data_IF_510112765477
#
_entry.id   IF_510112765477
#
_cell.length_a   1.000
_cell.length_b   1.000
_cell.length_c   1.000
_cell.angle_alpha   90.00
_cell.angle_beta   90.00
_cell.angle_gamma   90.00
#
_symmetry.space_group_name_H-M   'P 1'
#
loop_
_entity.id
_entity.type
_entity.pdbx_description
1 polymer ?
#
# COMPACT_ATOMS: atom_id res chain seq x y z
N UNK A 1 9.33 10.64 6.10
CA UNK A 1 8.38 10.30 6.32
C UNK A 1 8.45 9.30 7.43
N UNK A 2 7.98 9.31 8.76
CA UNK A 2 7.97 8.65 9.98
C UNK A 2 6.94 7.71 9.78
N UNK A 3 7.60 6.72 10.50
CA UNK A 3 6.58 5.54 10.21
C UNK A 3 4.70 5.54 10.76
N UNK A 4 4.51 6.56 11.29
CA UNK A 4 3.50 6.84 11.51
C UNK A 4 2.81 8.18 10.95
N UNK A 5 2.90 8.28 9.58
CA UNK A 5 2.50 9.41 8.19
C UNK A 5 2.62 10.46 9.16
N UNK A 6 3.06 11.42 10.26
CA UNK A 6 2.75 12.93 10.35
C UNK A 6 4.08 13.54 10.12
N UNK A 7 4.35 14.33 8.95
CA UNK A 7 5.02 15.23 8.41
C UNK A 7 6.34 15.77 9.46
N UNK A 8 7.42 16.30 8.82
CA UNK A 8 8.27 16.53 9.33
C UNK A 8 8.69 17.82 10.29
N UNK A 9 7.11 18.57 9.86
CA UNK A 9 7.73 20.44 10.53
C UNK A 9 8.03 21.06 8.80
N UNK A 10 8.60 21.09 8.26
CA UNK A 10 8.66 20.97 6.98
C UNK A 10 7.50 21.21 6.16
N UNK A 11 7.01 22.09 5.18
CA UNK A 11 5.77 21.52 4.31
C UNK A 11 6.09 20.65 3.43
N UNK A 12 5.57 19.08 4.32
CA UNK A 12 6.29 17.61 3.56
C UNK A 12 4.79 17.59 2.93
N UNK A 13 4.95 17.25 1.62
CA UNK A 13 3.65 16.81 0.76
C UNK A 13 2.86 15.52 1.71
N UNK A 14 1.45 15.96 2.10
CA UNK A 14 1.17 14.61 2.64
C UNK A 14 -0.03 14.64 1.63
N UNK A 15 -0.21 13.46 0.87
CA UNK A 15 -1.20 12.65 0.52
C UNK A 15 -2.91 13.64 0.85
N UNK A 16 -3.28 14.08 0.10
CA UNK A 16 -5.42 14.38 0.65
C UNK A 16 -5.64 12.82 0.89
N UNK A 17 -5.75 12.21 2.23
CA UNK A 17 -6.31 11.25 2.90
C UNK A 17 -7.50 11.59 2.49
N UNK A 18 -8.72 10.40 2.94
CA UNK A 18 -9.94 10.37 2.61
C UNK A 18 -10.78 11.15 3.74
N UNK A 19 -10.35 10.97 5.24
CA UNK A 19 -10.86 11.79 6.10
C UNK A 19 -10.27 13.26 6.24
N UNK A 20 -9.19 13.74 5.82
CA UNK A 20 -8.77 15.42 5.53
C UNK A 20 -9.73 15.56 4.42
N UNK A 21 -9.68 14.99 3.24
CA UNK A 21 -10.90 15.30 2.12
C UNK A 21 -12.17 15.87 2.56
N UNK A 22 -12.73 14.98 3.66
CA UNK A 22 -13.92 14.97 4.57
C UNK A 22 -13.74 16.62 5.04
N UNK A 23 -12.37 16.98 6.08
CA UNK A 23 -12.57 17.57 6.49
C UNK A 23 -12.17 18.71 5.49
N UNK A 24 -12.24 18.77 4.53
CA UNK A 24 -11.80 20.30 3.67
C UNK A 24 -13.13 20.47 2.98
N UNK A 25 -14.11 19.76 2.29
CA UNK A 25 -15.34 20.07 2.13
C UNK A 25 -16.00 20.54 3.28
N UNK A 26 -16.36 20.26 4.03
CA UNK A 26 -16.90 21.30 5.29
C UNK A 26 -16.65 22.09 5.41
N UNK A 27 -14.81 22.22 6.27
CA UNK A 27 -14.51 23.03 6.74
C UNK A 27 -13.91 24.21 6.51
N UNK A 28 -13.34 24.16 4.75
CA UNK A 28 -12.55 25.43 4.27
C UNK A 28 -13.59 26.32 3.79
N UNK A 29 -14.92 26.43 3.19
CA UNK A 29 -15.58 27.29 2.29
C UNK A 29 -15.49 28.22 3.48
N UNK A 30 -15.62 27.88 4.93
CA UNK A 30 -16.37 29.20 6.10
C UNK A 30 -14.58 30.13 6.50
N UNK A 31 -13.37 29.31 6.03
CA UNK A 31 -12.01 29.98 6.12
C UNK A 31 -11.55 30.54 4.48
N UNK A 32 -11.66 30.50 3.77
CA UNK A 32 -11.88 31.40 2.47
C UNK A 32 -11.64 33.03 2.72
N UNK A 33 -12.77 33.17 2.94
CA UNK A 33 -13.13 34.60 3.09
C UNK A 33 -11.97 35.45 4.10
N UNK A 34 -11.63 36.52 3.41
CA UNK A 34 -10.17 37.30 3.98
C UNK A 34 -9.03 36.06 3.43
N UNK A 35 -8.95 35.21 2.68
CA UNK A 35 -7.46 34.57 2.01
C UNK A 35 -7.74 34.65 0.55
N UNK A 36 -9.08 34.55 0.02
CA UNK A 36 -9.30 34.86 -1.23
C UNK A 36 -9.32 36.41 -1.69
N UNK A 37 -9.22 36.58 -2.77
CA UNK A 37 -9.32 38.02 -2.87
C UNK A 37 -10.74 38.52 -3.24
N UNK A 38 -11.02 39.71 -3.01
CA UNK A 38 -12.74 40.03 -2.22
C UNK A 38 -13.58 39.89 -3.22
N UNK A 39 -13.06 40.34 -4.71
CA UNK A 39 -14.18 39.95 -5.73
C UNK A 39 -14.28 38.51 -6.19
N UNK A 40 -14.01 37.54 -5.69
CA UNK A 40 -14.27 35.81 -6.12
C UNK A 40 -14.29 35.23 -4.99
N UNK A 41 -13.87 35.53 -3.91
CA UNK A 41 -14.31 35.24 -2.43
C UNK A 41 -15.46 34.80 -2.53
N UNK A 42 -16.50 35.32 -2.29
CA UNK A 42 -18.05 34.31 -2.45
C UNK A 42 -18.67 33.57 -3.74
N UNK A 43 -17.89 33.63 -4.94
CA UNK A 43 -17.98 32.80 -6.08
C UNK A 43 -17.13 31.53 -5.45
N UNK A 44 -16.23 31.44 -4.99
CA UNK A 44 -15.15 30.33 -5.12
C UNK A 44 -15.65 29.93 -3.65
N UNK A 45 -16.47 30.46 -2.47
CA UNK A 45 -16.91 30.07 -1.51
C UNK A 45 -18.33 29.10 -1.65
N UNK A 46 -18.85 29.40 -2.70
CA UNK A 46 -20.18 28.60 -3.50
C UNK A 46 -20.04 27.60 -4.17
N UNK A 47 -18.35 27.73 -4.76
CA UNK A 47 -18.35 26.56 -5.72
C UNK A 47 -17.86 25.57 -4.93
N UNK A 48 -17.23 25.45 -3.62
CA UNK A 48 -16.70 24.54 -3.05
C UNK A 48 -18.10 24.26 -1.83
N UNK A 49 -19.04 25.31 -1.37
CA UNK A 49 -20.11 24.49 -1.24
C UNK A 49 -21.19 23.92 -2.21
N UNK A 50 -21.32 24.14 -3.11
CA UNK A 50 -22.14 23.43 -4.15
C UNK A 50 -21.24 21.77 -4.51
N UNK A 51 -19.70 22.16 -4.79
CA UNK A 51 -19.17 20.51 -4.62
C UNK A 51 -19.46 19.56 -3.38
N UNK A 52 -19.65 20.03 -2.26
CA UNK A 52 -19.95 19.06 -1.06
C UNK A 52 -21.25 18.67 -0.94
N UNK A 53 -22.35 19.53 -1.95
CA UNK A 53 -23.56 19.26 -1.76
C UNK A 53 -23.70 18.05 -3.06
N UNK A 54 -23.10 18.05 -4.37
CA UNK A 54 -22.96 17.23 -5.44
C UNK A 54 -22.05 15.89 -4.45
N UNK A 55 -21.14 15.73 -3.96
CA UNK A 55 -20.85 15.29 -3.58
C UNK A 55 -21.70 13.94 -2.35
N UNK A 56 -21.96 14.48 -1.92
CA UNK A 56 -22.75 13.71 -0.84
C UNK A 56 -23.81 13.31 -1.83
N UNK A 57 -24.69 13.87 -3.05
CA UNK A 57 -25.67 12.97 -3.47
C UNK A 57 -24.77 11.53 -4.26
N UNK A 58 -23.66 11.68 -4.73
CA UNK A 58 -23.05 10.06 -5.04
C UNK A 58 -23.47 9.17 -4.00
N UNK A 59 -22.94 9.74 -2.72
CA UNK A 59 -23.65 8.46 -1.97
C UNK A 59 -25.19 7.75 -1.44
N UNK A 60 -25.90 8.43 -2.47
CA UNK A 60 -27.32 7.96 -2.35
C UNK A 60 -27.24 6.91 -3.26
N UNK A 61 -27.77 5.48 -2.21
CA UNK A 61 -27.92 4.38 -2.60
C UNK A 61 -29.53 4.23 -3.36
N UNK A 62 -29.32 3.97 -4.63
CA UNK A 62 -31.03 3.82 -5.02
C UNK A 62 -31.11 4.85 -5.66
N UNK A 63 -31.00 6.43 -6.78
CA UNK A 63 -31.43 7.34 -6.50
C UNK A 63 -32.39 7.35 -7.75
N UNK A 64 -33.57 8.32 -7.36
CA UNK A 64 -35.06 8.24 -8.01
C UNK A 64 -34.54 8.89 -9.77
N UNK A 65 -35.30 9.03 -10.76
CA UNK A 65 -35.36 9.58 -11.73
C UNK A 65 -35.00 11.05 -11.41
N UNK A 66 -35.64 11.85 -10.74
CA UNK A 66 -35.90 13.23 -9.89
C UNK A 66 -34.87 13.55 -9.54
N UNK A 67 -34.19 12.51 -8.44
CA UNK A 67 -33.14 12.95 -7.57
C UNK A 67 -31.73 12.86 -8.90
N UNK A 68 -32.07 11.84 -9.77
CA UNK A 68 -30.43 11.73 -11.17
C UNK A 68 -30.16 13.09 -11.70
N UNK A 69 -31.76 13.71 -11.99
CA UNK A 69 -32.03 14.59 -12.82
C UNK A 69 -31.56 15.91 -11.84
N UNK A 70 -32.03 16.07 -10.96
CA UNK A 70 -31.61 17.13 -10.22
C UNK A 70 -30.12 17.41 -9.75
N UNK A 71 -29.56 15.96 -9.40
CA UNK A 71 -27.87 15.68 -9.35
C UNK A 71 -27.31 16.53 -10.68
N UNK A 72 -27.96 16.37 -12.20
CA UNK A 72 -27.28 16.34 -13.09
C UNK A 72 -26.98 18.28 -13.09
N UNK A 73 -28.23 18.74 -12.97
CA UNK A 73 -28.41 20.25 -13.29
C UNK A 73 -27.72 20.66 -12.06
N UNK A 74 -26.99 20.12 -10.83
CA UNK A 74 -26.62 21.01 -9.90
C UNK A 74 -25.17 20.63 -10.48
N UNK A 75 -24.44 19.80 -11.17
CA UNK A 75 -23.34 19.23 -11.54
C UNK A 75 -22.63 20.34 -12.83
N UNK A 76 -24.08 20.51 -13.49
CA UNK A 76 -24.34 21.48 -14.57
C UNK A 76 -23.75 22.84 -14.67
N UNK A 77 -24.48 23.41 -13.27
CA UNK A 77 -24.64 24.76 -13.04
C UNK A 77 -23.44 25.21 -11.82
N UNK A 78 -23.22 23.81 -11.05
CA UNK A 78 -21.84 23.61 -11.03
C UNK A 78 -20.20 24.06 -11.30
N UNK A 79 -20.40 23.67 -12.71
CA UNK A 79 -19.57 23.90 -14.14
C UNK A 79 -19.98 25.09 -14.39
N UNK A 80 -20.89 25.50 -14.37
CA UNK A 80 -20.21 27.03 -15.34
C UNK A 80 -20.42 28.22 -14.27
N UNK A 81 -20.92 27.66 -12.90
CA UNK A 81 -20.34 28.78 -12.05
C UNK A 81 -18.64 28.62 -11.75
N UNK A 82 -17.96 27.37 -11.83
CA UNK A 82 -16.93 27.60 -12.42
C UNK A 82 -16.28 28.19 -13.14
N UNK A 83 -16.72 27.55 -14.50
CA UNK A 83 -15.96 28.73 -15.61
C UNK A 83 -16.49 30.28 -15.23
N UNK A 84 -17.13 30.26 -14.81
CA UNK A 84 -17.55 31.88 -14.78
C UNK A 84 -16.58 33.01 -13.86
N UNK A 85 -15.27 32.35 -13.35
CA UNK A 85 -14.32 32.83 -13.17
C UNK A 85 -13.08 33.00 -13.97
N UNK A 86 -13.37 31.75 -14.58
CA UNK A 86 -12.00 31.95 -15.88
C UNK A 86 -11.96 33.35 -16.68
N UNK A 87 -10.30 33.40 -16.70
CA UNK A 87 -10.32 35.20 -17.27
C UNK A 87 -9.97 36.23 -15.97
N UNK A 88 -11.06 36.18 -14.92
CA UNK A 88 -10.86 36.63 -13.59
C UNK A 88 -9.80 36.37 -12.69
N UNK A 89 -9.60 34.85 -11.95
CA UNK A 89 -8.89 34.22 -11.73
C UNK A 89 -8.27 32.78 -12.51
N UNK A 90 -7.05 32.72 -11.99
CA UNK A 90 -6.54 31.85 -12.81
C UNK A 90 -6.86 30.68 -11.74
N UNK A 91 -6.64 29.50 -12.93
CA UNK A 91 -6.87 28.17 -12.64
C UNK A 91 -8.36 27.47 -12.72
N UNK A 92 -9.33 28.73 -13.22
CA UNK A 92 -10.48 28.61 -13.23
C UNK A 92 -11.13 28.75 -15.11
N UNK A 93 -9.96 28.17 -15.93
CA UNK A 93 -10.17 28.05 -17.34
C UNK A 93 -10.95 27.10 -17.75
N UNK A 94 -11.50 26.52 -18.94
CA UNK A 94 -11.87 25.37 -19.55
C UNK A 94 -10.52 24.19 -19.88
N UNK A 95 -9.78 25.10 -19.54
CA UNK A 95 -8.13 24.31 -19.84
C UNK A 95 -8.02 23.37 -18.32
N UNK A 96 -8.67 23.76 -16.87
CA UNK A 96 -8.74 22.91 -15.38
C UNK A 96 -9.91 21.74 -15.35
N UNK A 97 -10.58 21.79 -16.67
CA UNK A 97 -11.94 20.78 -16.52
C UNK A 97 -11.24 19.51 -16.50
N UNK A 98 -10.50 18.58 -15.64
CA UNK A 98 -10.32 17.79 -15.36
C UNK A 98 -10.73 16.17 -15.68
N UNK A 99 -10.62 15.33 -16.07
CA UNK A 99 -11.59 13.52 -16.51
C UNK A 99 -12.30 13.56 -15.22
N UNK A 100 -12.19 13.62 -13.99
CA UNK A 100 -13.09 13.68 -12.87
C UNK A 100 -14.30 14.45 -13.02
N UNK A 101 -13.96 15.56 -13.24
CA UNK A 101 -15.22 16.61 -13.21
C UNK A 101 -16.23 16.44 -14.78
N UNK A 102 -15.89 16.33 -15.83
CA UNK A 102 -16.27 15.52 -16.96
C UNK A 102 -16.66 14.21 -16.63
N UNK A 103 -16.49 13.48 -15.64
CA UNK A 103 -17.27 12.42 -15.21
C UNK A 103 -18.56 12.64 -14.42
N UNK A 104 -18.24 13.88 -13.12
CA UNK A 104 -19.07 13.61 -12.19
C UNK A 104 -20.31 14.31 -13.32
N UNK A 105 -20.03 15.37 -14.25
CA UNK A 105 -21.19 16.16 -15.28
C UNK A 105 -21.87 15.04 -15.71
N UNK A 106 -21.34 13.80 -16.54
CA UNK A 106 -21.68 13.18 -17.90
C UNK A 106 -22.03 12.18 -17.98
N UNK A 107 -21.12 11.08 -17.52
CA UNK A 107 -21.22 9.76 -17.02
C UNK A 107 -22.17 9.60 -15.66
N UNK A 108 -21.53 10.00 -14.43
CA UNK A 108 -22.15 9.47 -13.31
C UNK A 108 -23.36 9.59 -13.08
N UNK A 109 -24.35 10.72 -14.06
CA UNK A 109 -25.94 10.78 -13.92
C UNK A 109 -26.21 9.36 -15.08
N UNK A 110 -25.86 9.04 -16.36
CA UNK A 110 -25.86 8.12 -17.17
C UNK A 110 -25.95 6.53 -16.05
N UNK A 111 -24.72 6.73 -15.41
CA UNK A 111 -24.28 5.25 -14.64
C UNK A 111 -25.02 5.04 -13.59
N UNK A 112 -25.87 6.32 -12.85
CA UNK A 112 -26.70 6.38 -11.84
C UNK A 112 -28.14 5.79 -12.62
N UNK A 113 -28.72 5.87 -13.55
CA UNK A 113 -29.34 5.56 -14.24
C UNK A 113 -29.40 3.99 -14.71
N UNK A 114 -28.02 3.65 -15.26
CA UNK A 114 -28.03 1.98 -15.93
C UNK A 114 -27.72 0.94 -14.76
N UNK A 115 -27.28 1.35 -13.23
CA UNK A 115 -27.16 1.03 -12.13
C UNK A 115 -27.78 0.75 -11.11
N UNK A 116 -28.63 2.02 -10.88
CA UNK A 116 -29.41 2.26 -10.30
C UNK A 116 -28.51 2.62 -8.84
N UNK A 117 -27.88 3.85 -9.24
CA UNK A 117 -26.81 4.43 -8.16
C UNK A 117 -25.41 4.12 -8.44
N UNK A 118 -24.44 4.50 -7.94
CA UNK A 118 -23.02 4.67 -8.22
C UNK A 118 -22.32 4.19 -6.78
N UNK A 119 -22.54 4.52 -5.73
CA UNK A 119 -22.18 3.93 -4.32
C UNK A 119 -22.01 2.47 -4.34
N UNK A 120 -22.12 1.00 -4.99
CA UNK A 120 -21.88 0.16 -4.40
C UNK A 120 -20.41 -0.34 -5.66
N UNK A 121 -20.24 0.38 -6.47
CA UNK A 121 -18.89 0.36 -6.93
C UNK A 121 -17.53 1.21 -6.47
N UNK A 122 -17.70 1.44 -5.43
CA UNK A 122 -16.39 2.27 -4.54
C UNK A 122 -15.65 0.95 -4.35
N UNK A 123 -14.32 1.57 -4.54
CA UNK A 123 -13.09 0.94 -4.27
C UNK A 123 -12.71 0.84 -2.94
N UNK A 124 -13.62 1.47 -1.72
CA UNK A 124 -13.30 1.77 -0.53
C UNK A 124 -13.09 0.30 0.83
N UNK A 125 -14.27 -0.80 -0.32
CA UNK A 125 -13.95 -1.89 0.50
C UNK A 125 -12.45 -3.18 0.61
N UNK A 126 -11.84 -3.01 -0.65
CA UNK A 126 -10.55 -3.15 -1.53
C UNK A 126 -9.72 -2.41 -0.45
N UNK A 127 -9.76 -1.15 -0.99
CA UNK A 127 -8.78 -0.49 0.07
C UNK A 127 -8.57 -0.62 1.08
N UNK A 128 -9.73 -1.17 2.29
CA UNK A 128 -9.99 -1.67 3.48
C UNK A 128 -8.70 -3.08 3.50
N UNK A 129 -9.73 -3.66 2.26
CA UNK A 129 -9.09 -4.62 2.57
C UNK A 129 -7.48 -5.15 2.12
N UNK A 130 -6.31 -4.00 1.21
CA UNK A 130 -5.26 -3.95 1.54
C UNK A 130 -4.55 -3.81 3.12
N UNK A 131 -5.47 -2.91 3.31
CA UNK A 131 -5.16 -2.40 4.97
C UNK A 131 -5.33 -3.78 5.91
N UNK A 132 -6.08 -4.53 5.58
CA UNK A 132 -6.13 -5.81 6.28
C UNK A 132 -5.23 -6.66 6.05
N UNK A 133 -4.87 -6.95 4.82
CA UNK A 133 -4.14 -7.83 3.86
C UNK A 133 -2.18 -7.48 4.90
N UNK A 134 -2.10 -6.01 4.86
CA UNK A 134 -1.09 -5.80 5.09
C UNK A 134 -0.63 -5.83 6.88
N UNK A 135 -2.03 -5.48 7.59
CA UNK A 135 -1.92 -6.24 9.24
C UNK A 135 -1.28 -7.52 8.95
N UNK A 136 -2.17 -8.67 8.68
CA UNK A 136 -2.57 -9.95 8.57
C UNK A 136 -0.44 -10.10 8.28
N UNK A 137 0.17 -9.66 7.18
CA UNK A 137 1.50 -9.97 6.76
C UNK A 137 2.45 -9.31 7.71
N UNK A 138 2.47 -8.62 8.53
CA UNK A 138 3.39 -7.53 9.53
C UNK A 138 3.18 -8.47 10.77
N UNK A 139 1.70 -8.49 11.25
CA UNK A 139 1.56 -8.91 12.54
C UNK A 139 1.10 -10.39 12.59
N UNK A 140 0.82 -10.70 12.04
CA UNK A 140 0.08 -12.63 12.13
C UNK A 140 -0.01 -13.29 11.02
N UNK A 141 0.96 -13.25 10.47
CA UNK A 141 2.24 -14.26 9.50
C UNK A 141 3.60 -14.49 10.21
N UNK A 142 3.98 -15.14 9.67
CA UNK A 142 5.17 -16.15 9.68
C UNK A 142 5.86 -15.80 8.57
N UNK A 143 5.65 -15.15 7.35
CA UNK A 143 6.12 -14.31 6.48
C UNK A 143 6.87 -15.74 5.70
N UNK A 144 6.40 -16.92 5.71
CA UNK A 144 6.45 -18.10 4.76
C UNK A 144 6.22 -18.46 3.54
N UNK A 145 5.02 -17.90 3.91
CA UNK A 145 3.89 -17.10 2.47
C UNK A 145 3.17 -16.57 2.49
N UNK A 146 3.63 -15.26 2.59
CA UNK A 146 2.69 -14.11 3.12
C UNK A 146 1.49 -14.50 2.02
N UNK A 147 0.82 -14.77 1.00
CA UNK A 147 0.24 -14.71 0.42
C UNK A 147 -1.24 -15.64 0.82
N UNK A 148 -0.41 -16.72 1.07
CA UNK A 148 -0.95 -18.35 1.44
C UNK A 148 -1.77 -17.48 3.15
N UNK A 149 -0.52 -16.85 3.96
CA UNK A 149 -1.01 -16.28 5.39
C UNK A 149 -2.14 -15.22 5.36
N UNK A 150 -2.18 -14.64 4.37
CA UNK A 150 -3.32 -13.52 4.34
C UNK A 150 -4.40 -14.72 4.45
N UNK A 151 -4.38 -15.14 2.72
CA UNK A 151 -5.84 -16.06 2.96
C UNK A 151 -6.30 -16.58 3.59
N UNK A 152 -5.58 -17.52 4.19
CA UNK A 152 -5.62 -18.75 5.68
C UNK A 152 -6.38 -17.75 6.70
N UNK A 153 -5.94 -16.66 7.55
CA UNK A 153 -6.10 -15.63 8.21
C UNK A 153 -7.53 -14.79 8.28
N UNK A 154 -7.43 -14.58 6.33
CA UNK A 154 -8.83 -14.19 6.13
C UNK A 154 -10.03 -14.88 6.12
N UNK A 155 -9.72 -16.19 5.75
CA UNK A 155 -11.09 -17.42 5.89
C UNK A 155 -11.55 -17.79 7.06
N UNK A 156 -10.31 -17.60 8.08
CA UNK A 156 -10.65 -17.70 9.54
C UNK A 156 -11.31 -16.78 9.95
N UNK A 157 -10.64 -15.44 10.15
CA UNK A 157 -11.39 -14.20 10.75
C UNK A 157 -13.26 -14.69 10.01
N UNK A 158 -13.27 -14.57 8.96
CA UNK A 158 -14.85 -15.11 7.90
C UNK A 158 -15.95 -15.64 8.84
N UNK A 159 -14.70 -17.25 8.58
CA UNK A 159 -15.42 -18.46 9.40
C UNK A 159 -16.28 -18.30 11.00
N UNK A 160 -15.16 -17.39 11.84
CA UNK A 160 -15.42 -16.77 13.13
C UNK A 160 -16.33 -15.95 13.32
N UNK A 161 -16.64 -15.40 12.36
CA UNK A 161 -17.55 -13.89 12.46
C UNK A 161 -18.65 -14.00 13.49
N UNK A 162 -19.11 -14.67 13.84
CA UNK A 162 -20.54 -15.36 14.83
C UNK A 162 -19.53 -15.66 16.53
N UNK A 163 -19.00 -16.41 16.48
CA UNK A 163 -17.53 -16.65 17.29
C UNK A 163 -17.42 -15.54 18.45
N UNK A 164 -18.23 -15.50 19.89
CA UNK A 164 -16.76 -14.73 20.69
C UNK A 164 -15.20 -16.00 20.59
N UNK A 165 -14.53 -14.95 20.67
CA UNK A 165 -12.93 -15.34 21.27
C UNK A 165 -13.16 -15.26 23.01
N UNK A 166 -12.51 -17.07 23.30
CA UNK A 166 -11.78 -17.24 24.75
C UNK A 166 -10.83 -17.34 24.13
N UNK A 167 -9.96 -16.90 25.45
CA UNK A 167 -8.63 -17.23 25.85
C UNK A 167 -8.35 -18.75 26.01
N UNK A 168 -7.62 -19.30 25.34
CA UNK A 168 -7.26 -20.91 25.22
C UNK A 168 -6.52 -20.68 26.76
N UNK A 169 -6.64 -21.79 27.68
CA UNK A 169 -5.80 -22.00 28.74
C UNK A 169 -4.91 -23.21 27.97
N UNK A 170 -3.66 -22.72 27.62
CA UNK A 170 -2.22 -23.53 27.19
C UNK A 170 -1.10 -24.15 27.86
N UNK A 171 -1.37 -25.26 28.56
CA UNK A 171 -0.42 -25.69 28.99
C UNK A 171 1.26 -26.54 28.05
N UNK A 172 2.18 -25.90 28.23
CA UNK A 172 3.38 -26.53 27.40
C UNK A 172 3.39 -27.95 27.80
N UNK A 173 3.56 -28.99 27.21
CA UNK A 173 3.52 -29.99 27.98
C UNK A 173 4.98 -30.82 27.13
N UNK A 174 5.63 -30.44 26.15
CA UNK A 174 6.94 -31.11 25.74
C UNK A 174 7.89 -29.77 25.65
N UNK A 175 8.67 -29.78 27.32
CA UNK A 175 9.66 -28.98 27.17
C UNK A 175 10.47 -28.60 26.05
N UNK A 176 10.91 -30.00 25.93
CA UNK A 176 12.69 -29.86 24.78
C UNK A 176 11.57 -29.37 23.69
N UNK A 177 10.67 -29.98 23.09
CA UNK A 177 10.06 -29.02 21.77
C UNK A 177 10.43 -27.49 21.80
N UNK A 178 9.81 -26.82 23.04
CA UNK A 178 9.41 -25.38 23.05
C UNK A 178 11.15 -24.78 23.33
N UNK A 179 11.58 -25.35 24.03
CA UNK A 179 13.11 -25.14 24.02
C UNK A 179 14.22 -24.68 22.98
N UNK A 180 14.35 -25.97 22.43
CA UNK A 180 15.19 -26.14 21.42
C UNK A 180 14.99 -26.83 20.22
N UNK A 181 13.70 -27.27 19.99
CA UNK A 181 13.12 -28.68 18.80
C UNK A 181 12.77 -27.34 17.45
N UNK A 182 11.96 -26.73 18.39
CA UNK A 182 11.03 -25.54 17.62
C UNK A 182 11.95 -24.55 16.50
N UNK A 183 13.18 -23.98 16.98
CA UNK A 183 14.53 -23.24 17.04
C UNK A 183 14.80 -24.58 15.48
N UNK A 184 15.38 -24.94 15.67
CA UNK A 184 16.05 -26.16 15.11
C UNK A 184 15.22 -26.54 13.52
N UNK A 185 13.81 -27.22 13.86
CA UNK A 185 12.72 -27.02 12.76
C UNK A 185 12.38 -26.17 12.01
N UNK A 186 12.59 -24.65 12.36
CA UNK A 186 11.84 -23.76 11.34
C UNK A 186 13.33 -23.04 10.96
N UNK A 187 14.84 -23.76 11.51
CA UNK A 187 15.85 -22.85 10.10
C UNK A 187 16.26 -24.09 9.67
N UNK A 188 15.30 -25.27 9.51
CA UNK A 188 15.66 -26.50 8.25
C UNK A 188 14.92 -26.21 7.37
N UNK A 189 13.58 -25.37 7.60
CA UNK A 189 12.55 -25.19 6.59
C UNK A 189 13.15 -23.96 5.49
N UNK A 190 12.73 -24.37 4.37
CA UNK A 190 12.93 -23.26 3.35
C UNK A 190 11.40 -22.37 3.23
N UNK A 191 11.85 -21.40 2.81
CA UNK A 191 11.00 -20.08 2.66
C UNK A 191 10.34 -20.39 0.84
N UNK A 192 9.60 -20.31 0.61
CA UNK A 192 8.31 -20.96 -0.60
C UNK A 192 8.70 -19.33 -1.09
N UNK A 193 8.78 -18.32 -0.78
CA UNK A 193 8.95 -17.34 -1.19
C UNK A 193 10.13 -16.86 -1.92
N UNK A 194 11.10 -17.78 -2.16
CA UNK A 194 12.78 -17.41 -2.68
C UNK A 194 12.58 -19.11 -3.54
N UNK A 195 12.35 -19.09 -5.13
CA UNK A 195 12.58 -20.00 -5.85
C UNK A 195 14.21 -20.34 -5.65
N UNK A 196 14.20 -21.71 -5.04
CA UNK A 196 15.83 -22.30 -5.14
C UNK A 196 16.37 -22.21 -6.70
N UNK A 197 17.31 -21.65 -6.74
CA UNK A 197 18.14 -21.54 -8.10
C UNK A 197 18.55 -23.08 -7.19
N UNK A 198 18.68 -24.15 -8.42
CA UNK A 198 18.88 -25.22 -8.53
C UNK A 198 20.37 -25.66 -8.28
N UNK A 199 20.98 -25.98 -6.90
CA UNK A 199 21.97 -26.07 -6.66
C UNK A 199 22.80 -27.32 -7.03
N UNK A 200 23.56 -26.69 -8.32
CA UNK A 200 24.25 -27.97 -9.14
C UNK A 200 25.60 -28.01 -8.50
N UNK A 201 25.64 -28.84 -7.54
CA UNK A 201 26.87 -29.30 -6.49
C UNK A 201 28.13 -29.38 -7.29
N UNK A 202 28.72 -28.73 -8.06
CA UNK A 202 29.79 -29.32 -8.04
C UNK A 202 30.82 -29.10 -6.76
N UNK A 203 32.05 -30.13 -6.55
CA UNK A 203 32.25 -29.71 -5.22
C UNK A 203 33.54 -28.72 -5.28
N UNK A 204 33.48 -27.87 -4.75
CA UNK A 204 34.31 -26.44 -4.75
C UNK A 204 35.21 -27.22 -3.34
N UNK A 205 36.87 -27.14 -3.54
CA UNK A 205 37.83 -27.04 -3.26
C UNK A 205 37.97 -26.86 -1.46
N UNK A 206 37.45 -25.94 -1.35
CA UNK A 206 37.63 -25.33 0.07
C UNK A 206 36.50 -25.82 0.89
N UNK A 207 37.02 -26.39 2.28
CA UNK A 207 36.15 -27.06 3.49
C UNK A 207 35.52 -25.60 3.99
N UNK A 208 34.56 -25.07 3.63
CA UNK A 208 33.82 -23.96 4.18
C UNK A 208 33.43 -23.88 5.74
N UNK A 209 33.08 -25.26 6.00
CA UNK A 209 32.48 -25.61 7.19
C UNK A 209 33.72 -25.36 8.56
N UNK A 210 35.12 -25.44 8.31
CA UNK A 210 35.98 -25.26 9.44
C UNK A 210 36.30 -23.94 9.21
N UNK A 211 36.03 -22.76 8.31
CA UNK A 211 36.58 -21.15 8.12
C UNK A 211 35.83 -20.52 9.56
N UNK A 212 36.71 -19.74 10.35
CA UNK A 212 36.46 -18.98 11.28
C UNK A 212 35.87 -17.40 10.61
N UNK A 213 35.08 -16.79 11.37
CA UNK A 213 34.29 -15.19 10.97
C UNK A 213 34.97 -14.62 10.32
N UNK A 214 36.41 -14.44 11.24
CA UNK A 214 37.53 -13.26 10.37
C UNK A 214 38.19 -13.94 9.74
N UNK A 215 38.86 -14.85 9.20
CA UNK A 215 38.78 -15.21 7.79
C UNK A 215 38.33 -15.45 6.63
N UNK A 216 36.95 -15.53 7.53
CA UNK A 216 35.36 -15.08 5.59
C UNK A 216 35.91 -13.75 5.47
N UNK A 217 35.70 -13.27 6.84
CA UNK A 217 35.56 -11.58 6.03
C UNK A 217 37.30 -10.94 5.27
N UNK A 218 38.33 -12.08 5.44
CA UNK A 218 39.72 -11.33 5.50
C UNK A 218 39.64 -11.97 3.47
N UNK A 219 38.85 -13.29 3.49
CA UNK A 219 38.71 -14.01 2.22
C UNK A 219 37.63 -13.16 1.23
N UNK A 220 36.41 -12.68 1.75
CA UNK A 220 35.96 -11.60 0.95
C UNK A 220 36.27 -10.12 0.60
N UNK A 221 37.42 -9.86 1.40
CA UNK A 221 37.84 -8.50 0.83
C UNK A 221 38.93 -8.61 0.27
N UNK A 222 39.51 -9.58 0.44
CA UNK A 222 40.81 -9.88 -0.99
C UNK A 222 40.14 -10.40 -2.04
N UNK A 223 38.66 -10.83 -1.87
CA UNK A 223 38.15 -10.67 -3.10
C UNK A 223 36.96 -9.33 -3.75
N UNK A 224 37.75 -8.79 -2.78
CA UNK A 224 36.72 -7.30 -3.23
C UNK A 224 35.17 -7.08 -2.87
N UNK A 225 35.01 -7.80 -2.54
CA UNK A 225 33.70 -8.41 -2.05
C UNK A 225 33.02 -7.15 -0.45
N UNK A 226 32.41 -6.37 -0.73
CA UNK A 226 32.53 -5.79 0.43
C UNK A 226 30.59 -6.13 1.49
N UNK A 227 31.42 -7.04 2.52
CA UNK A 227 30.12 -7.40 3.57
C UNK A 227 29.87 -6.77 4.66
N UNK A 228 28.32 -6.87 5.14
CA UNK A 228 27.98 -5.85 6.04
C UNK A 228 27.61 -7.38 7.20
N UNK A 229 27.61 -8.32 6.83
CA UNK A 229 27.08 -9.44 7.52
C UNK A 229 28.02 -9.65 8.84
N UNK A 230 27.00 -9.98 10.45
CA UNK A 230 27.57 -10.14 11.18
C UNK A 230 27.42 -11.58 11.58
N UNK A 231 26.19 -12.41 10.81
CA UNK A 231 26.28 -13.91 11.01
C UNK A 231 26.93 -14.75 9.82
N UNK A 232 27.45 -16.02 11.02
CA UNK A 232 28.38 -16.57 9.65
C UNK A 232 27.73 -17.62 8.98
N UNK A 233 26.71 -17.80 9.24
CA UNK A 233 25.60 -18.67 7.82
C UNK A 233 25.58 -17.69 6.70
N UNK A 234 25.38 -16.37 7.01
CA UNK A 234 25.33 -15.34 5.97
C UNK A 234 26.53 -15.29 5.23
N UNK A 235 27.69 -15.07 6.09
CA UNK A 235 29.18 -14.75 5.41
C UNK A 235 29.25 -16.43 4.67
N UNK A 236 29.20 -17.62 5.12
CA UNK A 236 29.49 -18.56 4.23
C UNK A 236 29.09 -18.59 3.27
N UNK A 237 27.81 -18.34 2.84
CA UNK A 237 26.73 -18.71 1.88
C UNK A 237 27.07 -16.85 0.68
N UNK A 238 27.57 -16.17 1.18
CA UNK A 238 28.25 -14.98 0.51
C UNK A 238 29.98 -15.25 -0.28
N UNK A 239 30.68 -16.31 0.63
CA UNK A 239 31.56 -16.46 0.33
C UNK A 239 31.58 -17.77 -1.00
N UNK A 240 30.76 -18.53 -0.83
CA UNK A 240 30.36 -19.67 -1.79
C UNK A 240 29.87 -19.15 -3.21
N UNK A 241 28.89 -18.04 -3.26
CA UNK A 241 28.54 -17.35 -4.17
C UNK A 241 29.71 -16.44 -4.63
N UNK A 242 30.66 -15.54 -4.09
CA UNK A 242 31.77 -15.74 -4.59
C UNK A 242 32.64 -16.39 -4.93
N UNK A 243 32.78 -17.96 -4.66
CA UNK A 243 33.82 -18.74 -5.18
C UNK A 243 33.25 -19.32 -6.57
N UNK A 244 31.76 -19.16 -6.48
CA UNK A 244 31.54 -19.90 -8.05
C UNK A 244 31.06 -18.93 -9.04
N UNK A 245 31.03 -17.12 -8.60
CA UNK A 245 31.31 -16.65 -9.87
C UNK A 245 32.91 -16.28 -10.38
N UNK A 246 33.79 -16.53 -9.26
CA UNK A 246 35.42 -16.14 -10.34
C UNK A 246 35.35 -17.61 -10.77
N UNK A 247 35.08 -18.88 -10.16
CA UNK A 247 35.31 -20.48 -11.35
C UNK A 247 34.52 -20.23 -13.07
N UNK A 248 33.56 -19.06 -13.05
CA UNK A 248 32.66 -18.87 -13.85
C UNK A 248 33.40 -18.00 -15.12
N UNK A 249 34.35 -17.03 -14.52
CA UNK A 249 35.28 -16.17 -15.35
C UNK A 249 37.19 -16.43 -14.97
N UNK A 250 36.93 -18.10 -15.06
CA UNK A 250 38.55 -18.69 -15.62
C UNK A 250 37.82 -19.05 -17.27
N UNK A 251 39.22 -18.37 -17.46
CA UNK A 251 39.12 -18.76 -19.13
C UNK A 251 39.68 -20.08 -19.68
N UNK A 252 38.93 -20.81 -20.65
CA UNK A 252 39.09 -22.07 -20.70
C UNK A 252 40.09 -21.94 -21.59
N UNK A 253 41.52 -22.56 -21.03
CA UNK A 253 42.46 -22.47 -21.80
C UNK A 253 43.26 -23.92 -21.14
N UNK A 254 43.30 -24.23 -23.11
CA UNK A 254 44.12 -25.77 -23.03
C UNK A 254 43.23 -27.17 -23.13
N UNK A 255 42.75 -27.83 -24.46
CA UNK A 255 43.45 -27.89 -25.34
C UNK A 255 42.91 -28.41 -26.31
#
# INVERSE_FOLDING_TARGET
>A
MDADGKGSGLHDFTSLMGSDKKVLLKALPDKLPGVIRPQSSETVVKIWKDFDEIYQLLGCPSPTEEQITGYFTKAVNWVELFLSLGGKCMGYEKAQITPYIHAIVYHVPKFMRIHNGIKKFTGQGVEKLNNDCRRVHLQRSNKWDAAKDVLLVGKRIEHLAECKRTPRSYKKQNSSYWETGIKDTRSKRVRISCEEVADSQEPLDIDVDTISVQEIKELLKERGVKTRFRCLKKLKKQLIESLRNKENEAPNSQQ
#
